data_IF_231337741379
#
_entry.id   IF_231337741379
#
_cell.length_a   1.000
_cell.length_b   1.000
_cell.length_c   1.000
_cell.angle_alpha   90.00
_cell.angle_beta   90.00
_cell.angle_gamma   90.00
#
_symmetry.space_group_name_H-M   'P 1'
#
loop_
_entity.id
_entity.type
_entity.pdbx_description
1 polymer ?
#
# COMPACT_ATOMS: atom_id res chain seq x y z
N UNK A 1 86.84 31.12 24.04
CA UNK A 1 85.37 30.51 23.19
C UNK A 1 84.97 29.51 23.25
N UNK A 2 83.67 29.33 23.17
CA UNK A 2 83.16 28.26 22.76
C UNK A 2 83.85 26.77 22.69
N UNK A 3 83.30 26.07 24.12
CA UNK A 3 83.06 24.43 24.03
C UNK A 3 82.18 24.22 22.98
N UNK A 4 81.99 23.31 21.95
CA UNK A 4 80.86 22.76 21.16
C UNK A 4 80.89 21.70 21.68
N UNK A 5 79.44 21.05 21.69
CA UNK A 5 79.09 19.86 22.80
C UNK A 5 79.30 18.90 20.97
N UNK A 6 79.19 17.39 21.85
CA UNK A 6 79.53 16.77 20.85
C UNK A 6 78.33 15.47 21.75
N UNK A 7 77.24 15.56 20.71
CA UNK A 7 76.23 14.44 20.86
C UNK A 7 75.37 14.65 19.33
N UNK A 8 74.81 13.07 18.99
CA UNK A 8 73.74 12.83 17.93
C UNK A 8 74.35 12.51 16.97
N UNK A 9 74.70 11.03 17.21
CA UNK A 9 74.71 10.21 15.88
C UNK A 9 73.96 8.83 15.84
N UNK A 10 73.98 8.51 16.97
CA UNK A 10 72.98 7.18 17.33
C UNK A 10 71.73 7.13 17.62
N UNK A 11 71.07 8.29 17.64
CA UNK A 11 69.68 8.73 18.03
C UNK A 11 68.89 8.46 16.13
N UNK A 12 70.04 9.01 15.48
CA UNK A 12 69.22 9.34 13.84
C UNK A 12 68.78 7.64 13.51
N UNK A 13 69.43 6.68 13.48
CA UNK A 13 68.83 5.15 12.84
C UNK A 13 67.79 4.79 13.82
N UNK A 14 67.92 5.63 15.12
CA UNK A 14 66.33 4.57 15.70
C UNK A 14 65.44 4.92 15.50
N UNK A 15 65.59 7.07 14.90
CA UNK A 15 64.45 7.22 14.98
C UNK A 15 63.81 7.20 13.59
N UNK A 16 64.51 6.60 12.65
CA UNK A 16 64.87 6.11 10.74
C UNK A 16 64.06 4.58 10.92
N UNK A 17 64.00 3.69 11.79
CA UNK A 17 63.73 2.29 11.83
C UNK A 17 62.27 2.92 12.57
N UNK A 18 62.07 3.62 13.40
CA UNK A 18 60.54 3.69 13.89
C UNK A 18 59.61 4.81 13.09
N UNK A 19 59.98 5.53 12.12
CA UNK A 19 59.42 5.51 11.01
C UNK A 19 58.70 4.57 10.14
N UNK A 20 60.03 3.76 9.75
CA UNK A 20 59.57 3.34 8.43
C UNK A 20 58.59 1.99 8.80
N UNK A 21 58.55 1.51 10.07
CA UNK A 21 58.13 0.55 10.93
C UNK A 21 56.35 1.14 11.46
N UNK A 22 56.14 2.26 11.27
CA UNK A 22 54.65 3.47 11.02
C UNK A 22 54.72 3.54 10.49
N UNK A 23 55.37 3.52 9.19
CA UNK A 23 54.71 3.70 7.66
C UNK A 23 54.30 2.31 6.93
N UNK A 24 55.12 1.55 7.51
CA UNK A 24 54.62 0.26 7.31
C UNK A 24 53.55 -0.78 7.85
N UNK A 25 53.27 -0.19 9.13
CA UNK A 25 51.99 -0.34 9.57
C UNK A 25 51.04 -0.10 9.51
N UNK A 26 50.75 1.37 8.99
CA UNK A 26 49.69 2.37 7.93
C UNK A 26 49.27 1.31 6.65
N UNK A 27 50.36 1.28 6.02
CA UNK A 27 50.63 0.33 4.64
C UNK A 27 49.66 -0.66 5.06
N UNK A 28 49.65 -1.66 6.13
CA UNK A 28 49.37 -3.13 5.92
C UNK A 28 47.90 -2.46 6.35
N UNK A 29 47.27 -1.74 7.74
CA UNK A 29 45.98 -1.14 8.06
C UNK A 29 45.10 -0.81 6.31
N UNK A 30 46.14 0.24 5.77
CA UNK A 30 44.99 0.53 4.31
C UNK A 30 44.89 -0.17 3.76
N UNK A 31 45.71 -1.41 2.81
CA UNK A 31 45.46 -2.48 2.54
C UNK A 31 45.02 -3.63 2.83
N UNK A 32 44.74 -3.72 4.20
CA UNK A 32 43.72 -4.39 4.72
C UNK A 32 42.35 -3.98 5.09
N UNK A 33 42.47 -2.74 4.91
CA UNK A 33 41.03 -2.03 4.85
C UNK A 33 40.10 -2.27 3.22
N UNK A 34 41.05 -1.72 2.42
CA UNK A 34 41.00 -2.46 1.48
C UNK A 34 40.81 -3.57 0.64
N UNK A 35 40.41 -4.45 1.42
CA UNK A 35 40.22 -5.81 1.27
C UNK A 35 38.91 -6.03 1.80
N UNK A 36 38.89 -4.62 2.92
CA UNK A 36 37.62 -5.44 3.59
C UNK A 36 36.22 -5.25 2.59
N UNK A 37 36.49 -3.35 2.23
CA UNK A 37 35.60 -2.40 1.60
C UNK A 37 35.00 -3.32 0.29
N UNK A 38 36.14 -4.26 -0.71
CA UNK A 38 35.75 -4.52 -2.38
C UNK A 38 35.21 -6.44 -1.57
N UNK A 39 35.36 -6.69 -0.20
CA UNK A 39 34.81 -8.07 -0.06
C UNK A 39 33.46 -7.76 -0.15
N UNK A 40 32.82 -6.79 0.77
CA UNK A 40 31.85 -6.17 0.76
C UNK A 40 30.99 -6.13 -0.26
N UNK A 41 31.32 -5.38 -1.12
CA UNK A 41 31.04 -5.20 -2.90
C UNK A 41 30.12 -6.62 -3.88
N UNK A 42 31.22 -7.42 -3.94
CA UNK A 42 31.80 -8.83 -3.64
C UNK A 42 30.35 -9.76 -3.35
N UNK A 43 30.00 -9.45 -2.03
CA UNK A 43 29.14 -10.70 -1.36
C UNK A 43 27.22 -10.09 -1.52
N UNK A 44 27.10 -9.16 -2.03
CA UNK A 44 25.86 -8.35 -2.21
C UNK A 44 25.24 -9.67 -3.81
N UNK A 45 24.41 -10.94 -2.91
CA UNK A 45 23.93 -10.78 -4.28
C UNK A 45 22.89 -9.98 -5.52
N UNK A 46 23.32 -10.46 -6.57
CA UNK A 46 22.40 -9.88 -7.48
C UNK A 46 21.28 -9.46 -7.23
N UNK A 47 20.67 -8.18 -7.05
CA UNK A 47 19.26 -8.18 -7.33
C UNK A 47 18.31 -8.88 -8.37
N UNK A 48 17.37 -9.67 -7.79
CA UNK A 48 16.52 -10.58 -9.09
C UNK A 48 16.25 -9.90 -9.68
N UNK A 49 16.65 -9.75 -11.46
CA UNK A 49 15.76 -8.92 -12.03
C UNK A 49 14.00 -9.42 -12.08
N UNK A 50 12.99 -8.59 -11.89
CA UNK A 50 11.81 -9.02 -12.10
C UNK A 50 11.58 -8.60 -13.68
N UNK A 51 11.19 -10.00 -14.51
CA UNK A 51 10.75 -9.83 -16.34
C UNK A 51 9.43 -8.50 -16.29
N UNK A 52 9.97 -8.16 -16.48
CA UNK A 52 8.87 -6.72 -17.04
C UNK A 52 7.53 -7.28 -17.89
N UNK A 53 7.49 -7.97 -18.68
CA UNK A 53 6.67 -8.68 -19.40
C UNK A 53 5.01 -8.97 -18.53
N UNK A 54 5.67 -9.40 -17.30
CA UNK A 54 4.61 -10.18 -16.47
C UNK A 54 4.41 -9.41 -15.27
N UNK A 55 4.30 -7.20 -15.83
CA UNK A 55 4.02 -6.42 -14.20
C UNK A 55 4.50 -7.07 -13.13
N UNK A 56 5.56 -7.69 -12.71
CA UNK A 56 6.10 -8.14 -11.68
C UNK A 56 6.89 -7.21 -11.28
N UNK A 57 7.21 -6.86 -9.98
CA UNK A 57 7.75 -6.05 -9.21
C UNK A 57 8.90 -6.18 -7.91
N UNK A 58 9.66 -5.82 -7.72
CA UNK A 58 10.62 -6.44 -6.58
C UNK A 58 10.36 -6.16 -5.19
N UNK A 59 10.10 -6.88 -4.59
CA UNK A 59 9.67 -6.65 -3.05
C UNK A 59 11.29 -7.24 -2.20
N UNK A 60 11.22 -5.42 -1.45
CA UNK A 60 12.87 -5.92 -0.80
C UNK A 60 12.81 -6.79 0.17
N UNK A 61 11.79 -7.03 1.08
CA UNK A 61 11.23 -7.57 2.28
C UNK A 61 11.72 -8.90 2.03
N UNK A 62 11.13 -9.76 1.14
CA UNK A 62 11.31 -10.90 0.89
C UNK A 62 12.17 -11.18 -0.48
N UNK A 63 12.49 -10.65 -0.74
CA UNK A 63 13.70 -10.42 -2.04
C UNK A 63 13.21 -11.56 -3.28
N UNK A 64 11.69 -11.20 -3.09
CA UNK A 64 10.65 -12.12 -4.36
C UNK A 64 10.21 -11.06 -5.39
N UNK A 65 10.14 -11.18 -6.50
CA UNK A 65 9.06 -10.11 -7.59
C UNK A 65 7.75 -11.27 -7.26
N UNK A 66 6.79 -10.21 -7.38
CA UNK A 66 5.58 -10.37 -6.80
C UNK A 66 4.62 -9.56 -7.64
N UNK A 67 3.42 -10.11 -8.95
CA UNK A 67 2.67 -9.54 -9.75
C UNK A 67 1.88 -8.41 -8.96
N UNK A 68 2.39 -6.86 -9.69
CA UNK A 68 1.81 -5.59 -9.34
C UNK A 68 0.07 -6.01 -9.51
N UNK A 69 -0.60 -4.95 -8.35
CA UNK A 69 -2.11 -4.61 -8.20
C UNK A 69 -2.92 -6.11 -7.66
N UNK A 70 -1.74 -7.03 -6.79
CA UNK A 70 -2.28 -8.03 -5.91
C UNK A 70 -1.50 -7.64 -4.84
N UNK A 71 -2.51 -8.41 -3.87
CA UNK A 71 -2.22 -8.45 -2.30
C UNK A 71 -0.77 -9.13 -2.28
N UNK A 72 -0.20 -9.73 -2.62
CA UNK A 72 1.00 -10.51 -2.54
C UNK A 72 1.30 -10.67 -0.99
N UNK A 73 3.00 -10.11 -0.52
CA UNK A 73 3.36 -10.30 0.49
C UNK A 73 2.64 -8.99 1.10
N UNK A 74 1.92 -8.29 1.05
CA UNK A 74 1.38 -7.16 1.79
C UNK A 74 -0.19 -7.69 2.37
N UNK A 75 0.13 -6.82 3.67
CA UNK A 75 -0.65 -6.94 4.65
C UNK A 75 -2.45 -7.30 4.44
N UNK A 76 -3.11 -7.67 4.90
CA UNK A 76 -4.74 -7.23 4.59
C UNK A 76 -5.27 -5.98 4.20
N UNK A 77 -6.36 -5.46 3.30
CA UNK A 77 -6.59 -4.34 2.76
C UNK A 77 -5.61 -4.19 2.10
N UNK A 78 -4.48 -4.75 1.95
CA UNK A 78 -3.74 -3.94 0.89
C UNK A 78 -3.32 -4.60 -0.43
N UNK A 79 -2.40 -3.41 -1.27
CA UNK A 79 -2.21 -4.26 -2.54
C UNK A 79 -0.53 -3.55 -2.90
N UNK A 80 0.00 -4.21 -3.92
CA UNK A 80 1.21 -4.34 -4.15
C UNK A 80 1.29 -3.38 -5.36
N UNK A 81 2.07 -2.16 -5.14
CA UNK A 81 2.12 -1.33 -6.47
C UNK A 81 3.69 -1.30 -6.50
N UNK A 82 3.72 -0.98 -8.07
CA UNK A 82 5.18 -0.82 -8.73
C UNK A 82 5.79 0.52 -8.46
N UNK A 83 6.68 1.30 -7.49
CA UNK A 83 7.13 2.35 -7.61
C UNK A 83 8.55 2.59 -8.31
N UNK A 84 8.54 3.52 -8.87
CA UNK A 84 10.13 4.35 -9.81
C UNK A 84 10.67 4.97 -8.48
N UNK A 85 12.28 4.54 -8.35
CA UNK A 85 12.77 5.27 -7.37
C UNK A 85 13.32 6.28 -7.98
N UNK A 86 14.23 5.66 -9.22
CA UNK A 86 14.63 7.48 -9.81
C UNK A 86 14.07 6.76 -11.47
N UNK A 87 13.77 8.29 -12.24
CA UNK A 87 13.40 8.35 -13.67
C UNK A 87 14.45 7.58 -14.35
N UNK A 88 15.56 7.43 -14.18
CA UNK A 88 16.58 6.38 -15.07
C UNK A 88 16.91 5.21 -15.08
N UNK A 89 16.13 4.77 -13.31
CA UNK A 89 16.16 3.26 -13.40
C UNK A 89 14.78 2.78 -13.74
N UNK A 90 15.00 1.61 -14.34
CA UNK A 90 13.89 0.90 -14.99
C UNK A 90 13.47 -0.60 -14.04
N UNK A 91 14.11 -0.63 -12.84
CA UNK A 91 13.65 -1.53 -11.83
C UNK A 91 12.44 -1.04 -11.14
N UNK A 92 11.38 -2.06 -10.92
CA UNK A 92 10.11 -1.34 -10.28
C UNK A 92 10.23 -1.93 -8.96
N UNK A 93 10.32 -1.92 -7.72
CA UNK A 93 10.45 -1.58 -6.42
C UNK A 93 8.63 -2.12 -5.91
N UNK A 94 7.98 -2.98 -5.61
CA UNK A 94 7.41 -2.78 -4.98
C UNK A 94 7.10 -2.19 -3.43
N UNK A 95 5.72 -1.59 -3.22
CA UNK A 95 5.51 -0.76 -2.21
C UNK A 95 3.93 -1.29 -1.95
N UNK A 96 3.98 -1.90 -0.78
CA UNK A 96 2.52 -2.03 -0.20
C UNK A 96 1.55 -0.74 0.22
N UNK A 97 0.44 -0.54 -0.63
CA UNK A 97 -0.40 0.31 -0.36
C UNK A 97 -1.91 -0.01 0.21
N UNK A 98 -2.67 0.81 0.64
CA UNK A 98 -4.07 0.88 1.44
C UNK A 98 -4.76 -0.06 -0.16
N UNK A 99 -5.84 -0.77 -0.12
CA UNK A 99 -6.58 -1.26 -1.20
C UNK A 99 -7.35 0.09 -1.01
N UNK A 100 -7.53 0.92 -1.08
CA UNK A 100 -8.05 2.08 -1.31
C UNK A 100 -10.02 2.28 -1.66
N UNK A 101 -9.86 1.07 -3.08
CA UNK A 101 -11.22 0.32 -3.57
C UNK A 101 -11.28 -1.05 -4.69
N UNK A 102 -12.27 -1.62 -4.17
CA UNK A 102 -12.52 -3.03 -5.05
C UNK A 102 -11.87 -2.60 -6.57
N UNK A 103 -11.26 -3.86 -6.94
CA UNK A 103 -10.58 -3.57 -8.37
C UNK A 103 -11.68 -4.40 -9.95
N UNK A 104 -12.90 -3.71 -9.45
CA UNK A 104 -14.39 -4.56 -10.30
C UNK A 104 -15.17 -2.60 -10.56
N UNK A 105 -14.77 -1.57 -10.28
CA UNK A 105 -15.98 -0.56 -10.41
C UNK A 105 -16.96 -0.74 -9.20
N UNK A 106 -16.94 -1.47 -8.61
CA UNK A 106 -18.11 -1.87 -7.21
C UNK A 106 -17.59 -0.89 -6.46
N UNK A 107 -18.54 -0.68 -5.36
CA UNK A 107 -18.32 0.34 -4.06
C UNK A 107 -18.10 -0.65 -2.50
N UNK A 108 -16.51 -0.36 -2.74
CA UNK A 108 -15.98 -1.05 -1.28
C UNK A 108 -15.64 0.21 -0.14
N UNK A 109 -16.30 -0.34 0.94
CA UNK A 109 -15.88 0.88 1.64
C UNK A 109 -14.47 1.49 1.75
N UNK A 110 -14.01 2.87 1.84
CA UNK A 110 -12.81 3.03 1.47
C UNK A 110 -12.00 3.02 2.95
N UNK A 111 -10.55 2.31 2.18
CA UNK A 111 -9.62 1.96 3.40
C UNK A 111 -8.33 3.05 3.56
N UNK A 112 -8.17 3.22 4.52
CA UNK A 112 -6.70 4.27 5.01
C UNK A 112 -6.09 3.39 5.58
N UNK A 113 -5.06 4.36 5.84
CA UNK A 113 -3.39 3.59 6.31
C UNK A 113 -3.41 4.32 7.90
N UNK A 114 -2.94 3.47 8.97
CA UNK A 114 -3.27 3.87 9.96
C UNK A 114 -1.47 3.50 10.72
N UNK A 115 -0.41 4.60 10.88
CA UNK A 115 0.56 4.67 10.99
C UNK A 115 1.08 4.23 11.73
N UNK A 116 0.45 3.80 13.17
CA UNK A 116 1.13 3.16 14.64
C UNK A 116 0.50 1.61 14.28
N UNK A 117 -0.23 1.01 13.77
CA UNK A 117 -0.21 -0.46 13.53
C UNK A 117 0.58 -0.69 12.14
N UNK A 118 0.58 0.15 10.87
CA UNK A 118 1.27 0.26 9.91
C UNK A 118 0.26 -1.18 8.77
N UNK A 119 -1.02 -0.93 9.66
CA UNK A 119 -2.13 -1.48 8.64
C UNK A 119 -3.17 -0.76 7.56
N UNK A 120 -3.87 -1.08 7.19
CA UNK A 120 -5.26 -0.61 6.63
C UNK A 120 -6.47 -1.03 7.32
N UNK A 121 -7.43 0.04 7.02
CA UNK A 121 -8.74 -0.14 8.26
C UNK A 121 -9.51 0.58 7.34
N UNK A 122 -11.07 -0.50 7.00
CA UNK A 122 -12.20 0.79 6.77
C UNK A 122 -12.57 1.62 7.70
N UNK A 123 -13.17 2.67 6.68
CA UNK A 123 -13.66 3.98 7.06
C UNK A 123 -14.86 3.69 7.60
N UNK A 124 -15.03 4.59 8.61
CA UNK A 124 -16.96 4.07 9.06
C UNK A 124 -16.82 2.76 9.57
N UNK A 125 -15.86 2.22 10.49
CA UNK A 125 -15.96 1.25 11.06
C UNK A 125 -15.19 1.27 12.43
N UNK A 126 -15.21 0.70 13.21
CA UNK A 126 -14.54 0.76 14.68
C UNK A 126 -12.92 0.90 14.29
N UNK A 127 -12.37 -0.15 13.45
CA UNK A 127 -10.89 -0.22 12.82
C UNK A 127 -9.57 0.05 13.99
N UNK A 128 -8.87 0.89 14.00
CA UNK A 128 -7.81 0.92 15.35
C UNK A 128 -8.51 1.86 16.56
N UNK A 129 -9.37 2.07 16.38
CA UNK A 129 -10.52 2.94 17.24
C UNK A 129 -11.09 1.96 18.47
N UNK A 130 -10.91 2.75 19.81
CA UNK A 130 -11.66 1.87 20.70
C UNK A 130 -12.94 1.61 20.48
N UNK A 131 -13.70 0.81 21.30
CA UNK A 131 -15.06 0.49 21.32
C UNK A 131 -15.99 1.63 21.21
N UNK A 132 -17.12 1.93 20.55
CA UNK A 132 -18.07 2.96 20.40
C UNK A 132 -17.20 4.26 19.65
N UNK A 133 -16.46 3.60 18.88
CA UNK A 133 -15.75 5.13 18.27
C UNK A 133 -16.01 4.06 16.18
N UNK A 134 -16.00 5.57 15.66
CA UNK A 134 -15.48 4.88 14.20
C UNK A 134 -14.20 5.62 13.39
N UNK A 135 -13.51 5.15 12.70
CA UNK A 135 -11.97 5.76 11.90
C UNK A 135 -13.11 6.53 10.72
N UNK A 136 -12.42 7.73 10.80
CA UNK A 136 -12.73 8.65 9.56
C UNK A 136 -11.43 9.50 9.26
N UNK A 137 -12.22 10.23 8.23
CA UNK A 137 -10.74 11.13 7.72
C UNK A 137 -11.91 12.54 8.07
N UNK A 138 -11.02 13.58 9.26
CA UNK A 138 -11.37 14.93 9.20
C UNK A 138 -10.92 15.50 7.86
N UNK A 139 -11.40 17.06 8.86
CA UNK A 139 -10.89 17.98 6.92
C UNK A 139 -9.69 18.40 6.53
N UNK A 140 -8.76 17.58 7.49
CA UNK A 140 -7.03 17.82 6.83
C UNK A 140 -6.86 16.85 5.89
N UNK A 141 -7.75 15.68 6.06
CA UNK A 141 -6.96 14.11 5.56
C UNK A 141 -6.26 13.44 6.13
N UNK A 142 -6.74 14.10 7.41
CA UNK A 142 -5.96 12.57 8.50
C UNK A 142 -6.94 11.70 9.10
N UNK A 143 -6.85 10.89 9.01
CA UNK A 143 -7.43 9.26 9.78
C UNK A 143 -7.48 9.56 11.13
N UNK A 144 -8.71 9.85 11.80
CA UNK A 144 -9.06 9.84 13.07
C UNK A 144 -10.00 9.69 13.90
N UNK A 145 -10.09 9.05 14.68
CA UNK A 145 -11.51 8.43 16.00
C UNK A 145 -12.37 9.50 16.38
N UNK A 146 -13.54 9.05 16.04
CA UNK A 146 -14.63 9.90 16.23
C UNK A 146 -15.84 9.30 17.21
N UNK A 147 -16.13 9.96 18.16
CA UNK A 147 -17.46 8.73 18.80
C UNK A 147 -18.37 8.94 17.59
N UNK A 148 -19.07 7.17 17.34
CA UNK A 148 -19.95 6.86 16.71
C UNK A 148 -20.90 8.40 16.68
N UNK A 149 -21.23 8.83 15.47
CA UNK A 149 -22.02 9.51 15.16
C UNK A 149 -23.72 9.21 15.51
N UNK A 150 -23.92 7.92 14.93
CA UNK A 150 -25.04 7.53 14.52
C UNK A 150 -25.59 6.64 15.66
N UNK A 151 -27.26 6.55 15.92
CA UNK A 151 -27.85 5.63 16.72
C UNK A 151 -27.47 4.12 16.42
N UNK A 152 -27.56 3.64 17.37
CA UNK A 152 -27.69 1.52 17.43
C UNK A 152 -28.18 1.46 16.38
N UNK A 153 -29.39 2.12 16.21
CA UNK A 153 -30.51 1.00 15.12
C UNK A 153 -30.11 1.04 14.21
N UNK A 154 -29.25 1.95 13.57
CA UNK A 154 -28.41 2.24 11.96
C UNK A 154 -27.24 1.32 12.00
N UNK A 155 -26.53 0.92 13.55
CA UNK A 155 -25.60 -0.26 13.37
C UNK A 155 -25.80 -1.43 13.27
N UNK A 156 -27.49 -1.46 13.55
CA UNK A 156 -27.80 -2.65 13.02
C UNK A 156 -27.72 -3.18 11.69
N UNK A 157 -28.50 -2.78 10.83
CA UNK A 157 -28.69 -2.45 9.44
C UNK A 157 -27.29 -2.81 8.44
N UNK A 158 -25.61 -2.37 9.10
CA UNK A 158 -24.46 -2.58 8.30
C UNK A 158 -24.52 -3.82 8.90
N UNK A 159 -24.49 -4.40 10.36
CA UNK A 159 -23.91 -5.77 10.79
C UNK A 159 -24.58 -7.00 10.06
N UNK A 160 -26.29 -6.43 9.28
CA UNK A 160 -27.10 -7.81 9.03
C UNK A 160 -26.34 -7.86 7.50
N UNK A 161 -25.97 -7.27 6.67
CA UNK A 161 -25.07 -7.32 5.59
C UNK A 161 -23.68 -8.19 5.86
N UNK A 162 -23.11 -8.38 6.91
CA UNK A 162 -22.08 -9.15 7.38
C UNK A 162 -22.67 -10.65 7.38
N UNK A 163 -23.45 -10.97 8.26
CA UNK A 163 -24.07 -12.60 8.34
C UNK A 163 -24.34 -13.06 6.69
N UNK A 164 -24.50 -12.16 5.87
CA UNK A 164 -25.05 -13.38 4.79
C UNK A 164 -23.68 -12.96 3.77
N UNK A 165 -23.06 -12.62 3.82
CA UNK A 165 -21.25 -12.42 3.33
C UNK A 165 -20.38 -13.28 3.71
N UNK A 166 -20.74 -14.27 3.75
CA UNK A 166 -19.77 -15.71 4.04
C UNK A 166 -18.49 -15.89 3.39
N UNK A 167 -18.83 -14.86 1.92
CA UNK A 167 -17.38 -15.12 1.22
C UNK A 167 -17.50 -14.17 0.35
N UNK A 168 -16.20 -13.50 -0.02
CA UNK A 168 -15.81 -12.49 -1.18
C UNK A 168 -16.39 -11.12 -1.10
N UNK A 169 -17.39 -10.64 -0.63
CA UNK A 169 -17.53 -9.11 -0.62
C UNK A 169 -17.01 -8.75 0.34
N UNK A 170 -16.24 -7.36 0.42
CA UNK A 170 -16.37 -6.74 1.52
C UNK A 170 -17.39 -5.49 1.58
N UNK A 171 -18.74 -5.93 2.32
CA UNK A 171 -19.75 -4.96 2.94
C UNK A 171 -20.53 -4.03 1.87
N UNK A 172 -21.37 -4.38 1.26
CA UNK A 172 -21.52 -3.10 -0.05
C UNK A 172 -22.41 -2.26 0.89
N UNK A 173 -22.94 -2.22 1.51
CA UNK A 173 -24.24 -1.39 1.90
C UNK A 173 -23.08 -0.72 3.91
N UNK A 174 -23.26 0.23 3.80
CA UNK A 174 -22.72 1.05 5.03
C UNK A 174 -23.15 2.36 5.51
N UNK A 175 -23.05 2.21 6.79
CA UNK A 175 -23.68 2.94 7.64
C UNK A 175 -22.45 4.42 7.75
N UNK A 176 -22.65 5.61 7.31
CA UNK A 176 -21.68 7.14 7.14
C UNK A 176 -22.34 7.90 7.72
N UNK A 177 -21.65 8.89 8.54
CA UNK A 177 -22.15 10.42 9.18
C UNK A 177 -21.84 11.26 8.06
N UNK A 178 -22.56 12.43 7.35
CA UNK A 178 -22.01 13.54 6.41
C UNK A 178 -23.10 14.65 7.09
N UNK A 179 -22.41 15.72 7.49
CA UNK A 179 -22.72 17.23 7.78
C UNK A 179 -24.10 16.59 9.09
N UNK A 180 -23.84 15.91 10.13
CA UNK A 180 -23.98 15.69 11.19
C UNK A 180 -25.30 14.24 11.07
N UNK A 181 -25.72 14.06 10.10
CA UNK A 181 -27.09 12.73 9.56
C UNK A 181 -25.89 12.00 8.84
N UNK A 182 -27.08 10.53 9.60
CA UNK A 182 -26.49 9.38 9.35
C UNK A 182 -27.04 9.23 8.16
N UNK A 183 -26.19 8.12 7.01
CA UNK A 183 -26.76 8.00 6.21
C UNK A 183 -26.69 6.50 5.45
N UNK A 184 -27.44 5.98 4.80
CA UNK A 184 -26.74 3.98 4.48
C UNK A 184 -26.47 4.39 2.47
N UNK A 185 -25.12 3.75 2.29
CA UNK A 185 -24.52 3.91 1.19
C UNK A 185 -25.62 2.88 0.47
N UNK A 186 -25.59 3.37 -1.21
CA UNK A 186 -26.56 2.50 -1.83
C UNK A 186 -28.28 2.51 -1.58
N UNK A 187 -28.28 3.83 -1.14
CA UNK A 187 -29.50 4.43 -0.96
C UNK A 187 -29.36 5.86 -1.53
N UNK A 188 -30.99 6.13 -1.67
CA UNK A 188 -31.23 7.64 -2.07
C UNK A 188 -30.04 8.62 -0.88
N UNK A 189 -30.26 8.57 0.35
CA UNK A 189 -29.82 9.02 0.94
C UNK A 189 -30.42 10.45 0.96
N UNK A 190 -29.01 11.32 0.73
CA UNK A 190 -29.43 13.19 0.69
C UNK A 190 -29.05 13.46 -1.02
N UNK A 191 -29.20 12.41 -1.55
CA UNK A 191 -28.95 12.19 -3.07
C UNK A 191 -30.54 12.92 -3.93
N UNK A 192 -30.35 13.63 -4.92
CA UNK A 192 -31.42 13.69 -5.43
C UNK A 192 -32.30 12.30 -6.29
N UNK A 193 -33.82 12.71 -6.55
CA UNK A 193 -34.59 11.46 -7.25
C UNK A 193 -33.68 11.18 -8.35
N UNK A 194 -33.51 9.36 -7.73
CA UNK A 194 -32.96 8.61 -9.23
C UNK A 194 -31.20 8.71 -8.74
N UNK A 195 -30.77 8.97 -7.66
CA UNK A 195 -29.57 8.79 -7.21
C UNK A 195 -29.39 8.13 -6.19
N UNK A 196 -27.96 7.55 -5.93
CA UNK A 196 -27.97 6.69 -4.31
C UNK A 196 -26.38 7.08 -3.86
N UNK A 197 -26.38 7.37 -3.07
CA UNK A 197 -24.81 7.70 -2.03
C UNK A 197 -24.13 6.96 -2.34
N UNK A 198 -22.79 6.90 -3.15
CA UNK A 198 -21.89 6.37 -3.38
C UNK A 198 -20.46 6.73 -2.51
N UNK A 199 -19.21 5.64 -2.92
CA UNK A 199 -18.05 6.19 -2.64
C UNK A 199 -17.34 5.82 -3.48
N UNK A 200 -16.15 6.60 -4.35
CA UNK A 200 -15.39 6.91 -5.60
C UNK A 200 -13.93 6.43 -5.00
N UNK A 201 -13.44 6.25 -6.24
CA UNK A 201 -11.84 5.75 -5.86
C UNK A 201 -10.75 7.14 -5.36
N UNK A 202 -11.58 8.17 -5.69
CA UNK A 202 -11.12 9.78 -5.51
C UNK A 202 -11.44 10.13 -4.58
N UNK A 203 -12.29 9.43 -3.42
CA UNK A 203 -12.97 10.17 -2.89
C UNK A 203 -13.21 9.90 -1.26
N UNK A 204 -12.45 9.77 -0.24
CA UNK A 204 -13.11 9.75 1.02
C UNK A 204 -14.44 10.24 1.61
N UNK A 205 -15.16 11.11 0.85
CA UNK A 205 -16.43 12.38 0.74
C UNK A 205 -17.37 10.97 -0.16
N UNK A 206 -18.89 10.82 0.56
CA UNK A 206 -19.99 10.61 0.35
C UNK A 206 -20.31 11.11 -1.13
N UNK A 207 -20.17 10.70 -2.74
CA UNK A 207 -21.33 11.35 -3.97
C UNK A 207 -22.55 10.64 -4.38
N UNK A 208 -23.12 11.58 -4.80
CA UNK A 208 -24.54 10.87 -5.02
C UNK A 208 -23.55 10.94 -6.89
N UNK A 209 -24.92 9.27 -7.61
CA UNK A 209 -24.43 8.64 -8.81
C UNK A 209 -25.39 8.04 -9.19
N UNK A 210 -25.99 8.35 -10.75
CA UNK A 210 -27.70 7.35 -11.00
C UNK A 210 -27.62 6.22 -10.37
N UNK A 211 -28.89 5.75 -10.02
CA UNK A 211 -28.71 4.00 -9.79
C UNK A 211 -28.59 3.38 -11.36
N UNK A 212 -27.01 3.51 -11.84
CA UNK A 212 -27.30 2.52 -12.91
C UNK A 212 -26.53 1.06 -12.54
N UNK A 213 -26.94 0.09 -13.29
CA UNK A 213 -27.12 -1.54 -12.76
C UNK A 213 -25.34 -1.87 -13.25
N UNK A 214 -24.38 -1.30 -12.80
CA UNK A 214 -23.20 -1.60 -12.65
C UNK A 214 -22.31 -1.86 -11.99
N UNK A 215 -23.62 -2.13 -10.63
CA UNK A 215 -22.83 -2.71 -9.28
C UNK A 215 -23.74 -3.60 -8.91
N UNK A 216 -24.39 -4.93 -9.37
CA UNK A 216 -25.01 -5.81 -8.73
C UNK A 216 -23.48 -7.09 -8.61
N UNK A 217 -23.38 -7.46 -7.90
CA UNK A 217 -22.58 -8.62 -7.38
C UNK A 217 -23.03 -9.67 -8.61
N UNK A 218 -22.49 -9.68 -9.97
CA UNK A 218 -22.11 -11.05 -10.91
C UNK A 218 -21.05 -11.45 -10.08
N UNK A 219 -21.26 -12.51 -8.99
CA UNK A 219 -20.44 -13.52 -9.37
C UNK A 219 -20.23 -14.65 -10.67
N UNK A 220 -18.25 -13.95 -10.69
CA UNK A 220 -17.59 -13.81 -11.90
C UNK A 220 -18.14 -15.72 -12.79
N UNK A 221 -18.40 -15.26 -14.02
CA UNK A 221 -16.96 -16.26 -14.93
C UNK A 221 -16.95 -15.47 -16.46
N UNK A 222 -16.07 -14.93 -17.06
CA UNK A 222 -14.84 -15.39 -17.35
C UNK A 222 -14.21 -14.37 -18.64
N UNK A 223 -13.08 -14.83 -18.38
CA UNK A 223 -12.46 -14.13 -19.65
C UNK A 223 -13.47 -14.93 -20.39
N UNK A 224 -13.67 -14.43 -21.63
CA UNK A 224 -13.53 -14.37 -23.16
C UNK A 224 -13.68 -13.20 -23.84
N UNK A 225 -12.90 -13.44 -24.82
CA UNK A 225 -13.04 -12.41 -26.48
C UNK A 225 -14.58 -12.91 -26.40
N UNK A 226 -15.48 -11.54 -27.37
CA UNK A 226 -15.95 -11.12 -28.64
C UNK A 226 -16.88 -10.30 -28.71
N UNK A 227 -17.13 -9.42 -29.75
CA UNK A 227 -18.18 -9.05 -30.00
C UNK A 227 -18.66 -10.17 -30.52
N UNK A 228 -20.34 -9.84 -30.64
CA UNK A 228 -21.30 -9.32 -31.37
C UNK A 228 -22.89 -9.20 -30.67
N UNK A 229 -23.66 -8.00 -30.64
CA UNK A 229 -24.89 -7.75 -30.99
C UNK A 229 -25.47 -8.19 -32.23
N UNK A 230 -26.47 -9.27 -32.25
CA UNK A 230 -27.41 -9.68 -33.16
C UNK A 230 -28.59 -9.86 -32.54
N UNK A 231 -29.36 -8.61 -31.96
CA UNK A 231 -30.87 -8.52 -31.63
C UNK A 231 -31.29 -8.82 -32.60
N UNK A 232 -32.09 -9.76 -32.52
CA UNK A 232 -33.95 -9.80 -33.39
C UNK A 232 -34.54 -11.04 -33.05
N UNK A 233 -35.73 -10.60 -32.63
CA UNK A 233 -36.96 -12.00 -32.78
C UNK A 233 -36.79 -13.01 -31.72
N UNK A 234 -37.40 -12.30 -30.85
CA UNK A 234 -38.44 -13.51 -30.18
C UNK A 234 -39.45 -13.03 -29.73
N UNK A 235 -40.79 -13.35 -30.59
CA UNK A 235 -42.34 -13.32 -30.49
C UNK A 235 -43.02 -13.72 -29.26
N UNK A 236 -43.71 -12.85 -28.58
CA UNK A 236 -44.81 -13.24 -27.59
C UNK A 236 -46.14 -14.37 -27.72
N UNK A 237 -45.81 -15.55 -27.14
CA UNK A 237 -47.19 -16.22 -27.34
C UNK A 237 -47.59 -16.06 -25.63
N UNK A 238 -48.74 -15.46 -25.80
CA UNK A 238 -49.87 -15.69 -24.34
C UNK A 238 -50.22 -17.00 -24.71
N UNK A 239 -50.75 -17.76 -23.52
CA UNK A 239 -51.27 -19.43 -23.69
C UNK A 239 -53.09 -19.14 -23.25
N UNK A 240 -54.22 -19.84 -23.93
CA UNK A 240 -54.94 -20.55 -23.28
C UNK A 240 -55.07 -21.54 -23.88
#
# INVERSE_FOLDING_TARGET
MSAGKSTSSKNIAGIAILIFMFVAAIAVIVLAGNRIKLRQMLLSPSRPICNKGDYRVYFKQTHRCYVEGKQGPCGQLMILHGVKRDANQSDLFGECQCQTFGQLGCDTRPTVYWQATKRCYFLFDQGPCRKGRWLVINQFNNPTCVTIPCPSEYNAQSQISRRDSADSDPDPKFVYSSYSKCNLTLTQGFCPDGEIVHFTSTSFRPLCRKATQECLPNYSNSFDFELELNITNLEVYPGE
#
